data_IF_274732354257
#
_entry.id   IF_274732354257
#
_cell.length_a   1.000
_cell.length_b   1.000
_cell.length_c   1.000
_cell.angle_alpha   90.00
_cell.angle_beta   90.00
_cell.angle_gamma   90.00
#
_symmetry.space_group_name_H-M   'P 1'
#
loop_
_entity.id
_entity.type
_entity.pdbx_description
1 polymer ?
#
# COMPACT_ATOMS: atom_id res chain seq x y z
N UNK A 1 27.83 19.33 -20.67
CA UNK A 1 28.80 18.77 -19.89
C UNK A 1 28.16 18.33 -18.23
N UNK A 2 27.57 17.40 -18.17
CA UNK A 2 26.18 17.32 -16.34
C UNK A 2 27.31 16.17 -15.81
N UNK A 3 27.49 16.94 -14.54
CA UNK A 3 27.88 16.28 -13.22
C UNK A 3 27.14 15.24 -12.77
N UNK A 4 27.84 13.95 -12.93
CA UNK A 4 27.10 12.92 -12.06
C UNK A 4 27.77 13.12 -10.69
N UNK A 5 26.38 12.66 -10.14
CA UNK A 5 26.69 12.42 -8.40
C UNK A 5 27.29 11.05 -8.06
N UNK A 6 28.36 10.96 -7.55
CA UNK A 6 28.55 9.90 -7.16
C UNK A 6 28.34 9.20 -6.32
N UNK A 7 28.04 8.71 -6.24
CA UNK A 7 28.07 6.82 -5.23
C UNK A 7 27.98 7.26 -3.78
N UNK A 8 27.09 6.95 -2.86
CA UNK A 8 26.55 7.15 -1.29
C UNK A 8 26.03 5.26 -0.94
N UNK A 9 26.41 4.75 -0.50
CA UNK A 9 26.45 3.65 0.49
C UNK A 9 24.94 2.83 0.43
N UNK A 10 25.20 1.54 -0.28
CA UNK A 10 23.90 0.96 0.15
C UNK A 10 24.55 0.62 2.18
N UNK A 11 23.11 0.83 2.38
CA UNK A 11 22.52 -0.64 3.62
C UNK A 11 21.49 -0.36 3.40
N UNK A 12 20.36 -1.54 2.98
CA UNK A 12 19.88 -2.87 3.17
C UNK A 12 19.90 -3.52 2.17
N UNK A 13 19.98 -4.98 3.13
CA UNK A 13 18.95 -6.21 1.86
C UNK A 13 17.85 -5.40 2.27
N UNK A 14 16.56 -5.10 1.41
CA UNK A 14 15.25 -4.91 1.47
C UNK A 14 14.64 -6.26 1.63
N UNK A 15 14.63 -6.50 2.89
CA UNK A 15 13.82 -7.49 3.36
C UNK A 15 12.61 -7.56 3.02
N UNK A 16 12.20 -7.62 1.58
CA UNK A 16 10.81 -7.15 1.05
C UNK A 16 9.71 -8.98 2.04
N UNK A 17 9.40 -8.09 3.23
CA UNK A 17 8.71 -9.27 4.00
C UNK A 17 7.50 -9.74 2.96
N UNK A 18 7.24 -8.99 1.83
CA UNK A 18 6.30 -9.82 0.64
C UNK A 18 6.85 -8.85 -0.83
N UNK A 19 6.72 -9.53 -1.56
CA UNK A 19 7.21 -8.83 -2.66
C UNK A 19 6.45 -7.49 -3.60
N UNK A 20 4.93 -7.87 -2.93
CA UNK A 20 4.53 -6.57 -2.61
C UNK A 20 4.18 -5.42 -1.84
N UNK A 21 4.88 -5.56 -0.93
CA UNK A 21 5.48 -4.23 -0.19
C UNK A 21 6.56 -3.75 -0.67
N UNK A 22 7.05 -4.08 -1.51
CA UNK A 22 8.14 -3.71 -2.74
C UNK A 22 7.75 -3.02 -3.64
N UNK A 23 6.90 -3.64 -4.06
CA UNK A 23 6.42 -3.07 -5.18
C UNK A 23 4.80 -1.90 -5.25
N UNK A 24 4.93 -1.87 -3.78
CA UNK A 24 3.44 -0.34 -3.68
C UNK A 24 4.56 0.94 -3.17
N UNK A 25 5.68 0.74 -2.57
CA UNK A 25 6.66 1.79 -2.19
C UNK A 25 7.06 2.33 -3.40
N UNK A 26 6.27 3.76 -3.73
CA UNK A 26 6.07 4.64 -4.29
C UNK A 26 7.44 4.91 -5.08
N UNK A 27 7.15 4.37 -6.60
CA UNK A 27 8.55 4.71 -7.37
C UNK A 27 8.78 5.81 -7.68
N UNK A 28 9.52 6.45 -7.00
CA UNK A 28 9.78 8.10 -6.95
C UNK A 28 11.23 8.43 -7.87
N UNK A 29 10.59 8.12 -9.03
CA UNK A 29 11.33 8.54 -10.04
C UNK A 29 12.81 8.44 -10.67
N UNK A 30 13.12 7.15 -9.65
CA UNK A 30 14.63 6.21 -9.64
C UNK A 30 14.89 5.17 -9.28
N UNK A 31 13.65 4.44 -9.04
CA UNK A 31 13.78 3.13 -8.07
C UNK A 31 13.44 1.98 -8.99
N UNK A 32 14.98 1.05 -8.61
CA UNK A 32 15.09 -0.18 -9.62
C UNK A 32 14.01 -1.19 -8.79
N UNK A 33 13.17 -1.97 -9.32
CA UNK A 33 12.44 -3.04 -8.69
C UNK A 33 13.72 -4.57 -9.10
N UNK A 34 13.43 -5.13 -8.37
CA UNK A 34 13.94 -6.37 -8.36
C UNK A 34 13.30 -8.20 -7.77
N UNK A 35 13.35 -8.86 -8.33
CA UNK A 35 12.40 -10.57 -8.10
C UNK A 35 13.69 -11.31 -7.14
N UNK A 36 14.30 -11.21 -6.24
CA UNK A 36 15.70 -12.56 -6.01
C UNK A 36 17.30 -11.31 -6.51
N UNK A 37 17.07 -12.13 -7.45
CA UNK A 37 18.36 -11.24 -7.79
C UNK A 37 18.24 -11.18 -9.04
N UNK A 38 16.90 -10.68 -9.63
CA UNK A 38 16.43 -10.42 -11.19
C UNK A 38 16.11 -9.48 -10.92
N UNK A 39 16.95 -7.72 -11.95
CA UNK A 39 16.15 -6.96 -12.18
C UNK A 39 14.73 -7.16 -12.99
N UNK A 40 13.94 -6.48 -12.46
CA UNK A 40 12.44 -6.41 -13.21
C UNK A 40 12.36 -4.79 -13.88
N UNK A 41 12.74 -3.81 -12.83
CA UNK A 41 12.28 -2.40 -13.43
C UNK A 41 13.47 -1.59 -13.52
N UNK A 42 14.00 -0.91 -13.70
CA UNK A 42 14.66 0.45 -13.91
C UNK A 42 14.50 1.65 -14.62
N UNK A 43 14.28 2.18 -13.75
CA UNK A 43 13.79 3.85 -14.63
C UNK A 43 14.54 4.58 -14.64
N UNK A 44 15.87 4.75 -14.36
CA UNK A 44 17.13 5.11 -14.89
C UNK A 44 17.60 4.62 -16.31
N UNK A 45 17.59 3.14 -16.44
CA UNK A 45 18.22 2.97 -17.31
C UNK A 45 17.31 2.27 -18.68
N UNK A 46 15.78 2.04 -18.38
CA UNK A 46 15.42 1.70 -19.67
C UNK A 46 14.06 2.36 -19.37
N UNK A 47 13.20 2.79 -21.02
CA UNK A 47 12.25 2.91 -21.54
C UNK A 47 11.20 2.69 -20.44
N UNK A 48 10.10 3.60 -20.14
CA UNK A 48 8.59 3.22 -19.70
C UNK A 48 8.11 1.86 -20.63
N UNK A 49 8.34 2.08 -21.65
CA UNK A 49 7.72 0.15 -22.41
C UNK A 49 8.48 -0.42 -22.25
N UNK A 50 9.86 -0.56 -21.99
CA UNK A 50 10.41 -1.85 -21.57
C UNK A 50 10.28 -2.14 -20.12
N UNK A 51 9.95 -1.16 -19.28
CA UNK A 51 9.36 -1.11 -17.93
C UNK A 51 8.03 -1.96 -17.77
N UNK A 52 7.25 -1.73 -18.49
CA UNK A 52 5.88 -2.24 -18.33
C UNK A 52 6.16 -4.11 -19.00
N UNK A 53 6.79 -3.65 -20.20
CA UNK A 53 7.08 -5.12 -20.66
C UNK A 53 7.56 -6.01 -19.70
N UNK A 54 8.79 -5.78 -19.17
CA UNK A 54 9.34 -6.32 -18.10
C UNK A 54 8.27 -7.07 -17.06
N UNK A 55 7.67 -5.99 -16.76
CA UNK A 55 6.53 -6.20 -15.07
C UNK A 55 5.82 -7.20 -16.25
N UNK A 56 5.08 -7.07 -16.94
CA UNK A 56 4.14 -8.33 -17.55
C UNK A 56 5.03 -9.45 -17.76
N UNK A 57 6.11 -9.92 -18.61
CA UNK A 57 6.78 -10.74 -18.34
C UNK A 57 7.02 -11.32 -17.17
N UNK A 58 7.26 -10.66 -15.99
CA UNK A 58 6.75 -11.02 -14.85
C UNK A 58 6.11 -11.67 -14.21
N UNK A 59 4.78 -11.64 -14.78
CA UNK A 59 3.22 -11.91 -14.29
C UNK A 59 3.07 -10.44 -13.28
N UNK A 60 3.27 -9.33 -13.43
CA UNK A 60 2.95 -8.28 -13.06
C UNK A 60 2.14 -7.40 -13.37
N UNK A 61 1.17 -7.10 -13.30
CA UNK A 61 0.47 -5.34 -13.87
C UNK A 61 0.52 -4.22 -13.10
N UNK A 62 0.53 -3.39 -13.54
CA UNK A 62 0.97 -2.18 -12.95
C UNK A 62 -0.20 -0.95 -13.25
N UNK A 63 -0.76 -0.17 -12.47
CA UNK A 63 -1.90 1.44 -12.21
C UNK A 63 -1.70 2.35 -11.89
N UNK A 64 -1.62 3.25 -13.20
CA UNK A 64 -1.21 4.69 -12.17
C UNK A 64 -2.76 4.76 -11.42
N UNK A 65 -2.36 5.71 -10.56
CA UNK A 65 -2.95 6.71 -9.63
C UNK A 65 -2.34 7.92 -8.99
N UNK A 66 -2.66 8.52 -9.66
CA UNK A 66 -2.44 9.94 -9.38
C UNK A 66 -1.00 10.25 -9.46
N UNK A 67 -0.04 9.72 -10.30
CA UNK A 67 1.33 9.58 -10.13
C UNK A 67 2.35 8.52 -9.19
N UNK A 68 1.36 7.70 -9.05
CA UNK A 68 1.64 6.26 -8.50
C UNK A 68 1.49 5.83 -9.46
N UNK A 69 2.66 4.25 -9.59
CA UNK A 69 2.80 3.16 -10.12
C UNK A 69 2.41 2.33 -8.93
N UNK A 70 1.30 1.50 -9.33
CA UNK A 70 0.68 0.65 -8.19
C UNK A 70 0.56 -1.19 -9.34
N UNK A 71 1.96 -1.75 -8.59
CA UNK A 71 1.71 -3.35 -9.00
C UNK A 71 1.35 -3.79 -8.27
N UNK A 72 0.76 -4.83 -9.02
CA UNK A 72 0.16 -6.58 -8.66
C UNK A 72 0.69 -7.64 -9.06
N UNK A 73 0.59 -8.89 -8.50
CA UNK A 73 0.53 -10.41 -9.36
C UNK A 73 -0.74 -10.26 -10.04
N UNK A 74 -0.48 -10.68 -11.62
CA UNK A 74 -1.68 -11.01 -12.24
C UNK A 74 -2.57 -12.33 -12.13
N UNK A 75 -1.74 -12.88 -11.13
CA UNK A 75 -2.25 -14.51 -10.40
C UNK A 75 -2.86 -13.83 -8.94
N UNK A 76 -3.65 -13.64 -9.06
CA UNK A 76 -3.93 -13.14 -7.28
C UNK A 76 -3.92 -13.81 -6.24
N UNK A 77 -3.35 -15.29 -6.79
CA UNK A 77 -3.38 -16.19 -6.01
C UNK A 77 -1.71 -15.87 -4.47
N UNK A 78 -0.64 -15.33 -5.66
CA UNK A 78 0.74 -14.51 -5.23
C UNK A 78 0.14 -13.41 -4.81
N UNK A 79 -0.57 -12.62 -4.60
CA UNK A 79 -0.93 -11.60 -3.86
C UNK A 79 -1.23 -11.50 -2.45
N UNK A 80 -0.24 -11.03 -1.27
CA UNK A 80 -0.88 -11.12 -0.01
C UNK A 80 -2.12 -10.74 0.46
N UNK A 81 -3.09 -11.21 1.26
CA UNK A 81 -3.72 -10.55 1.67
C UNK A 81 -3.47 -9.35 2.76
N UNK A 82 -2.40 -8.90 3.47
CA UNK A 82 -1.90 -7.90 3.57
C UNK A 82 -3.28 -6.46 3.53
N UNK A 83 -3.27 -6.04 4.72
CA UNK A 83 -3.76 -4.14 4.50
C UNK A 83 -2.94 -3.57 5.65
N UNK A 84 -2.92 -2.64 4.76
CA UNK A 84 -2.81 -1.42 6.31
C UNK A 84 -3.37 -0.40 6.47
N UNK A 85 -3.43 -0.05 8.01
CA UNK A 85 -4.74 0.76 8.67
C UNK A 85 -3.74 2.00 8.81
N UNK A 86 -4.20 3.20 8.63
CA UNK A 86 -4.18 4.75 9.13
C UNK A 86 -5.51 5.07 9.78
N UNK A 87 -6.05 5.18 11.28
CA UNK A 87 -6.86 6.12 11.78
C UNK A 87 -6.03 7.34 12.69
N UNK A 88 -7.25 8.62 12.76
CA UNK A 88 -7.30 9.41 13.51
C UNK A 88 -8.64 9.52 14.03
N UNK A 89 -8.45 10.66 15.14
CA UNK A 89 -9.45 11.18 16.12
C UNK A 89 -9.57 12.61 15.10
N UNK A 90 -11.06 13.25 15.12
CA UNK A 90 -10.94 14.65 14.74
C UNK A 90 -12.40 15.17 15.38
N UNK A 91 -12.37 16.05 15.46
CA UNK A 91 -13.65 17.05 15.89
C UNK A 91 -14.57 17.21 14.67
N UNK A 92 -15.98 16.55 15.07
CA UNK A 92 -16.74 16.46 13.90
C UNK A 92 -17.95 16.68 14.65
N UNK A 93 -18.86 17.73 14.28
CA UNK A 93 -20.31 18.26 14.55
C UNK A 93 -20.49 18.56 16.27
N UNK A 94 -19.62 19.30 17.24
CA UNK A 94 -19.49 18.86 18.08
C UNK A 94 -18.69 17.70 19.20
N UNK A 95 -18.41 16.39 18.43
CA UNK A 95 -18.02 15.52 19.18
C UNK A 95 -16.81 15.23 18.43
N UNK A 96 -16.14 14.52 18.66
CA UNK A 96 -14.92 13.21 18.66
C UNK A 96 -15.85 12.43 17.56
N UNK A 97 -14.81 12.67 16.00
CA UNK A 97 -15.31 10.96 15.29
C UNK A 97 -13.74 10.16 14.92
N UNK A 98 -13.91 9.58 14.32
CA UNK A 98 -12.65 8.61 14.19
C UNK A 98 -13.01 8.24 12.45
N UNK A 99 -11.64 8.94 11.56
CA UNK A 99 -11.97 7.72 10.55
C UNK A 99 -10.56 7.02 10.19
N UNK A 100 -11.21 5.51 9.64
CA UNK A 100 -10.17 4.35 9.26
C UNK A 100 -9.92 4.37 7.97
N UNK A 101 -8.74 4.62 7.66
CA UNK A 101 -8.40 4.13 6.12
C UNK A 101 -7.70 2.80 6.03
N UNK A 102 -8.10 1.84 5.17
CA UNK A 102 -7.63 0.36 5.21
C UNK A 102 -7.02 1.04 3.79
N UNK A 103 -6.13 0.07 3.42
CA UNK A 103 -5.55 0.52 2.04
C UNK A 103 -4.41 -1.26 2.07
N UNK A 104 -4.11 -1.55 0.76
CA UNK A 104 -3.16 -2.78 0.28
C UNK A 104 -2.19 -2.29 0.18
N UNK A 105 -1.79 -1.18 0.79
CA UNK A 105 0.09 -1.01 0.82
C UNK A 105 0.71 -0.21 1.76
N UNK A 106 1.56 0.36 1.73
CA UNK A 106 2.47 0.70 2.55
C UNK A 106 3.07 2.11 2.18
N UNK A 107 2.14 3.15 2.89
CA UNK A 107 2.72 4.62 2.72
C UNK A 107 3.32 5.18 3.26
N UNK A 108 3.36 4.66 4.97
CA UNK A 108 4.40 5.39 5.94
C UNK A 108 4.46 4.34 6.64
N UNK A 109 5.56 4.72 7.58
CA UNK A 109 5.80 3.94 9.02
C UNK A 109 5.12 4.58 9.80
N UNK A 110 3.33 5.23 9.55
CA UNK A 110 2.87 5.28 10.86
C UNK A 110 1.19 4.39 10.88
N UNK A 111 1.51 3.40 9.75
CA UNK A 111 0.51 2.62 9.80
C UNK A 111 0.61 1.34 10.44
N UNK A 112 -0.64 0.56 10.63
CA UNK A 112 -0.10 -0.78 11.55
C UNK A 112 -0.61 -2.13 10.11
N UNK A 113 0.14 -2.85 10.02
CA UNK A 113 0.05 -3.94 8.99
C UNK A 113 -1.12 -4.86 9.75
N UNK A 114 -1.67 -5.79 8.80
CA UNK A 114 -2.57 -7.11 9.73
C UNK A 114 -2.69 -7.76 8.63
N UNK A 115 -2.63 -9.02 8.45
CA UNK A 115 -2.70 -10.27 7.86
C UNK A 115 -3.86 -10.44 6.59
N UNK A 116 -4.81 -9.58 7.12
CA UNK A 116 -5.87 -9.34 6.28
C UNK A 116 -7.05 -8.23 6.25
N UNK A 117 -8.17 -8.56 5.69
CA UNK A 117 -9.24 -7.24 6.09
C UNK A 117 -9.96 -7.76 7.59
N UNK A 118 -10.28 -8.74 7.90
CA UNK A 118 -11.21 -9.43 8.42
C UNK A 118 -10.22 -9.23 10.34
N UNK A 119 -9.33 -9.45 10.28
CA UNK A 119 -8.42 -9.23 11.07
C UNK A 119 -8.43 -7.42 11.83
N UNK A 120 -7.38 -6.62 9.96
CA UNK A 120 -7.70 -5.32 10.90
C UNK A 120 -9.08 -4.84 11.02
N UNK A 121 -10.54 -5.57 10.22
CA UNK A 121 -11.36 -5.04 10.93
C UNK A 121 -11.97 -5.22 12.39
N UNK A 122 -11.54 -6.97 12.85
CA UNK A 122 -11.24 -7.01 14.16
C UNK A 122 -10.96 -6.02 15.77
N UNK A 123 -9.12 -5.74 14.64
CA UNK A 123 -9.07 -4.62 15.46
C UNK A 123 -9.44 -3.69 16.03
N UNK A 124 -9.98 -3.16 14.56
CA UNK A 124 -11.00 -1.86 14.55
C UNK A 124 -11.99 -1.26 15.61
N UNK A 125 -12.77 -2.86 15.25
CA UNK A 125 -13.99 -2.82 16.86
C UNK A 125 -13.54 -2.34 17.97
N UNK A 126 -12.59 -3.34 18.36
CA UNK A 126 -11.80 -3.58 19.90
C UNK A 126 -11.45 -2.27 19.95
N UNK A 127 -11.01 -1.39 18.97
CA UNK A 127 -10.46 0.41 19.90
C UNK A 127 -11.20 0.66 19.51
N UNK A 128 -12.67 1.00 18.93
CA UNK A 128 -13.21 2.24 18.96
C UNK A 128 -15.21 1.84 18.97
N UNK A 129 -15.13 0.60 19.16
CA UNK A 129 -16.60 0.12 19.48
C UNK A 129 -17.04 0.23 20.41
N UNK A 130 -16.45 0.67 21.75
CA UNK A 130 -16.45 0.88 23.16
C UNK A 130 -16.58 2.67 23.78
N UNK A 131 -15.72 3.23 22.17
CA UNK A 131 -15.85 4.66 22.34
C UNK A 131 -16.34 5.91 22.05
N UNK A 132 -17.08 4.90 20.29
CA UNK A 132 -17.24 5.80 19.81
C UNK A 132 -18.80 5.34 19.53
N UNK A 133 -20.12 5.93 18.70
CA UNK A 133 -21.00 5.32 18.43
C UNK A 133 -20.60 5.07 16.97
N UNK A 134 -21.75 3.90 15.61
CA UNK A 134 -21.30 3.69 14.72
C UNK A 134 -21.59 4.73 13.99
N UNK A 135 -22.23 5.79 14.21
CA UNK A 135 -22.27 6.86 13.53
C UNK A 135 -20.89 8.09 13.10
N UNK A 136 -20.02 7.93 14.58
CA UNK A 136 -18.76 8.63 14.90
C UNK A 136 -17.82 8.05 14.24
N UNK A 137 -18.12 6.26 13.57
CA UNK A 137 -17.07 6.20 12.73
C UNK A 137 -17.03 6.23 11.09
N UNK A 138 -15.81 6.32 10.32
CA UNK A 138 -15.99 6.25 8.82
C UNK A 138 -14.68 5.55 8.70
N UNK A 139 -15.33 4.23 8.00
CA UNK A 139 -14.42 3.67 7.44
C UNK A 139 -13.88 3.49 5.64
N UNK A 140 -13.18 3.82 5.58
CA UNK A 140 -12.89 4.06 4.29
C UNK A 140 -11.59 2.66 3.64
N UNK A 141 -11.68 1.62 2.86
CA UNK A 141 -11.19 0.70 2.56
C UNK A 141 -10.92 1.28 0.89
N UNK A 142 -9.45 1.82 0.57
CA UNK A 142 -8.97 1.81 -1.07
C UNK A 142 -8.74 0.32 -1.08
N UNK A 143 -8.81 -0.20 -2.93
CA UNK A 143 -8.62 -0.64 -3.53
C UNK A 143 -8.07 -0.77 -4.40
N UNK A 144 -7.82 -1.76 -5.28
CA UNK A 144 -7.18 -1.41 -6.94
C UNK A 144 -8.13 -0.82 -8.01
N UNK A 145 -9.65 -0.95 -7.63
CA UNK A 145 -10.51 -0.60 -8.08
C UNK A 145 -11.42 0.65 -7.65
N UNK A 146 -11.24 1.29 -6.23
CA UNK A 146 -11.09 2.55 -6.14
C UNK A 146 -11.36 2.37 -4.44
N UNK A 147 -12.54 3.34 -4.02
CA UNK A 147 -12.84 3.27 -2.28
C UNK A 147 -13.87 2.99 -1.81
N UNK A 148 -14.11 2.17 -1.10
CA UNK A 148 -15.49 2.30 -0.83
C UNK A 148 -15.69 2.31 0.65
N UNK A 149 -16.81 2.87 0.95
CA UNK A 149 -17.30 3.14 2.04
C UNK A 149 -17.79 1.30 3.11
N UNK A 150 -16.70 1.36 3.87
CA UNK A 150 -17.16 0.04 5.33
C UNK A 150 -18.00 0.78 6.48
N UNK A 151 -19.01 -0.48 6.81
CA UNK A 151 -19.54 0.26 8.35
C UNK A 151 -18.87 -0.98 9.24
N UNK A 152 -18.75 -0.23 10.16
CA UNK A 152 -17.84 -1.00 11.22
C UNK A 152 -19.44 -1.64 12.17
N UNK A 153 -19.73 -2.60 12.57
CA UNK A 153 -20.58 -3.18 13.01
C UNK A 153 -20.27 -4.31 14.38
N UNK A 154 -20.97 -4.29 15.28
CA UNK A 154 -21.11 -4.60 16.38
C UNK A 154 -20.74 -6.59 15.95
N UNK A 155 -20.16 -7.48 16.43
CA UNK A 155 -20.36 -8.27 15.84
C UNK A 155 -21.62 -9.29 16.77
N UNK A 156 -22.41 -9.90 15.75
CA UNK A 156 -23.52 -10.76 16.48
C UNK A 156 -23.36 -11.77 17.46
#
# INVERSE_FOLDING_TARGET
MYKIAQKGSIPYPIKSLDLLTAVRHCINVEGELYRGNELIIDFMALSYEENISNLLAAGITARDDGGYLLLSYTDPSLNTSNVFVWDYTYPWEGKMAVQIFIQDYEDSNAIVKFASLEEALQAMRDKYLGQFSENEISVYQFTDTGCEKLTLTQKS
#
